data_IF_487781218245
#
_entry.id   IF_487781218245
#
_cell.length_a   1.000
_cell.length_b   1.000
_cell.length_c   1.000
_cell.angle_alpha   90.00
_cell.angle_beta   90.00
_cell.angle_gamma   90.00
#
_symmetry.space_group_name_H-M   'P 1'
#
loop_
_entity.id
_entity.type
_entity.pdbx_description
1 polymer ?
#
# COMPACT_ATOMS: atom_id res chain seq x y z
N UNK A 1 -22.35 3.85 -13.10
CA UNK A 1 -21.27 3.19 -12.81
C UNK A 1 -20.38 3.33 -11.52
N UNK A 2 -20.31 2.94 -10.63
CA UNK A 2 -19.64 3.01 -9.37
C UNK A 2 -18.04 2.87 -10.01
N UNK A 3 -17.41 4.01 -10.14
CA UNK A 3 -15.82 3.67 -10.02
C UNK A 3 -15.19 3.44 -8.96
N UNK A 4 -15.57 3.42 -7.70
CA UNK A 4 -15.16 3.36 -6.43
C UNK A 4 -14.81 1.82 -5.98
N UNK A 5 -15.19 0.40 -6.24
CA UNK A 5 -15.63 -0.73 -6.60
C UNK A 5 -15.15 -1.76 -6.87
N UNK A 6 -14.10 -1.12 -8.15
CA UNK A 6 -13.67 -1.94 -9.42
C UNK A 6 -12.14 -2.62 -8.62
N UNK A 7 -12.59 -3.44 -8.56
CA UNK A 7 -10.89 -4.46 -8.47
C UNK A 7 -9.77 -3.93 -9.36
N UNK A 8 -9.93 -3.28 -10.10
CA UNK A 8 -9.07 -3.38 -11.21
C UNK A 8 -8.17 -1.47 -11.09
N UNK A 9 -9.19 -0.84 -10.09
CA UNK A 9 -8.78 0.40 -9.95
C UNK A 9 -8.04 0.19 -8.52
N UNK A 10 -8.77 -0.53 -7.47
CA UNK A 10 -7.84 -1.09 -6.03
C UNK A 10 -6.20 -1.85 -6.46
N UNK A 11 -6.34 -2.59 -6.92
CA UNK A 11 -4.78 -2.94 -7.61
C UNK A 11 -4.18 -1.89 -8.10
N UNK A 12 -4.87 -1.02 -8.94
CA UNK A 12 -3.90 -0.14 -10.01
C UNK A 12 -3.38 1.09 -8.99
N UNK A 13 -4.34 1.05 -7.95
CA UNK A 13 -4.29 2.35 -6.73
C UNK A 13 -2.75 1.89 -5.89
N UNK A 14 -3.27 0.65 -5.49
CA UNK A 14 -1.59 -0.63 -5.09
C UNK A 14 -0.03 -0.28 -5.35
N UNK A 15 -0.07 -0.72 -6.82
CA UNK A 15 1.10 -0.28 -7.55
C UNK A 15 1.59 1.12 -7.91
N UNK A 16 0.87 1.62 -8.03
CA UNK A 16 0.96 3.46 -7.89
C UNK A 16 1.55 3.90 -6.42
N UNK A 17 0.96 3.36 -5.50
CA UNK A 17 1.30 3.56 -3.82
C UNK A 17 2.97 2.62 -4.09
N UNK A 18 3.19 1.49 -4.53
CA UNK A 18 4.42 0.99 -4.02
C UNK A 18 5.00 1.07 -4.86
N UNK A 19 4.99 1.97 -6.07
CA UNK A 19 6.06 3.12 -6.66
C UNK A 19 6.73 3.93 -6.36
N UNK A 20 5.52 4.94 -5.10
CA UNK A 20 6.15 5.67 -4.83
C UNK A 20 5.20 6.96 -4.52
N UNK A 21 4.63 6.88 -5.73
CA UNK A 21 3.01 7.92 -5.72
C UNK A 21 2.28 7.98 -4.39
N UNK A 22 2.65 9.45 -4.13
CA UNK A 22 1.49 9.86 -2.95
C UNK A 22 0.04 10.01 -3.00
N UNK A 23 -0.92 10.03 -2.08
CA UNK A 23 -2.06 9.61 -2.12
C UNK A 23 -3.11 10.75 -3.55
N UNK A 24 -2.30 11.89 -2.69
CA UNK A 24 -2.95 13.19 -4.08
C UNK A 24 -3.13 12.64 -5.93
N UNK A 25 -1.17 12.12 -6.18
CA UNK A 25 -1.63 11.98 -7.06
C UNK A 25 -1.97 10.88 -7.50
N UNK A 26 -2.11 9.75 -7.25
CA UNK A 26 -2.59 8.88 -7.21
C UNK A 26 -4.02 9.11 -7.67
N UNK A 27 -4.93 9.66 -6.83
CA UNK A 27 -6.07 9.99 -6.90
C UNK A 27 -6.69 11.33 -8.18
N UNK A 28 -5.65 11.96 -8.13
CA UNK A 28 -5.89 12.48 -9.90
C UNK A 28 -5.28 11.30 -11.34
N UNK A 29 -4.72 11.18 -11.02
CA UNK A 29 -4.66 10.21 -12.11
C UNK A 29 -5.38 9.22 -12.21
N UNK A 30 -6.73 8.16 -10.97
CA UNK A 30 -7.51 7.56 -11.10
C UNK A 30 -8.85 8.35 -11.34
N UNK A 31 -8.70 9.19 -11.11
CA UNK A 31 -10.05 9.62 -11.20
C UNK A 31 -10.95 10.22 -9.92
N UNK A 32 -10.05 10.29 -8.68
CA UNK A 32 -10.98 9.81 -7.75
C UNK A 32 -10.43 10.45 -6.48
N UNK A 33 -11.31 10.76 -5.55
CA UNK A 33 -10.59 11.46 -4.16
C UNK A 33 -9.44 10.53 -3.34
N UNK A 34 -8.75 11.20 -3.17
CA UNK A 34 -7.72 11.14 -2.43
C UNK A 34 -7.70 10.23 -0.91
N UNK A 35 -9.01 10.54 -0.39
CA UNK A 35 -9.75 9.74 0.83
C UNK A 35 -9.94 8.30 0.31
N UNK A 36 -10.45 7.81 -0.83
CA UNK A 36 -10.74 6.90 -1.55
C UNK A 36 -9.55 5.86 -1.64
N UNK A 37 -8.34 6.34 -2.00
CA UNK A 37 -7.41 5.68 -1.98
C UNK A 37 -6.33 5.28 -0.86
N UNK A 38 -6.60 6.51 0.34
CA UNK A 38 -6.24 5.81 1.03
C UNK A 38 -7.17 4.45 1.89
N UNK A 39 -8.38 4.68 1.44
CA UNK A 39 -9.21 3.80 2.40
C UNK A 39 -9.18 2.27 1.73
N UNK A 40 -9.19 2.09 0.07
CA UNK A 40 -8.43 1.46 -0.13
C UNK A 40 -7.24 0.74 0.08
N UNK A 41 -5.81 1.58 0.21
CA UNK A 41 -4.69 0.88 1.01
C UNK A 41 -4.84 0.67 2.08
N UNK A 42 -5.54 1.12 3.02
CA UNK A 42 -5.58 0.54 4.56
C UNK A 42 -6.57 -0.73 4.33
N UNK A 43 -7.30 -1.06 3.55
CA UNK A 43 -7.90 -2.20 3.80
C UNK A 43 -7.16 -3.14 2.56
N UNK A 44 -6.07 -3.15 2.29
CA UNK A 44 -4.97 -3.86 1.36
C UNK A 44 -4.70 -4.64 2.74
N UNK A 45 -3.81 -3.47 2.97
CA UNK A 45 -2.41 -3.43 4.35
C UNK A 45 -3.25 -4.56 4.97
N UNK A 46 -4.41 -4.38 5.53
CA UNK A 46 -4.97 -5.43 6.30
C UNK A 46 -5.10 -6.82 6.33
N UNK A 47 -5.23 -7.27 4.75
CA UNK A 47 -4.95 -8.59 4.29
C UNK A 47 -3.63 -9.23 4.39
N UNK A 48 -3.52 -10.59 4.73
CA UNK A 48 -2.37 -11.38 4.53
C UNK A 48 -1.77 -11.10 3.82
N UNK A 49 -0.40 -11.20 3.39
CA UNK A 49 0.49 -11.36 2.05
C UNK A 49 0.15 -12.90 1.40
N UNK A 50 -0.07 -12.30 0.05
CA UNK A 50 -0.69 -13.83 -0.84
C UNK A 50 0.61 -14.68 -0.64
N UNK A 51 2.21 -14.21 -1.01
CA UNK A 51 2.80 -14.90 -0.89
C UNK A 51 3.96 -14.89 0.75
N UNK A 52 3.41 -15.32 1.38
CA UNK A 52 4.63 -15.68 3.22
C UNK A 52 5.38 -16.26 2.48
N UNK A 53 6.82 -15.67 2.64
CA UNK A 53 8.15 -16.41 2.42
C UNK A 53 8.18 -17.78 3.05
N UNK A 54 7.93 -19.07 3.02
CA UNK A 54 8.27 -20.41 3.49
C UNK A 54 9.57 -20.17 3.88
N UNK A 55 9.78 -20.33 5.34
CA UNK A 55 10.90 -19.94 6.01
C UNK A 55 11.64 -20.96 6.14
N UNK A 56 12.90 -21.33 5.06
CA UNK A 56 13.60 -22.07 5.33
C UNK A 56 15.01 -21.81 6.93
N UNK A 57 15.30 -23.00 7.10
CA UNK A 57 16.23 -22.63 8.16
C UNK A 57 17.65 -21.86 7.51
N UNK A 58 17.90 -21.00 8.04
CA UNK A 58 19.48 -20.36 8.02
C UNK A 58 20.17 -20.73 8.99
N UNK A 59 21.41 -20.42 8.89
CA UNK A 59 22.48 -20.66 9.87
C UNK A 59 23.09 -19.22 10.16
N UNK A 60 22.64 -18.00 9.48
CA UNK A 60 23.37 -16.61 9.61
C UNK A 60 21.57 -15.62 8.98
N UNK A 61 21.40 -14.75 9.86
CA UNK A 61 20.67 -13.52 9.53
C UNK A 61 21.33 -12.25 9.86
N UNK A 62 20.78 -11.43 9.14
CA UNK A 62 21.74 -9.72 9.13
C UNK A 62 19.95 -9.39 9.43
N UNK A 63 20.33 -8.45 10.39
CA UNK A 63 19.27 -7.36 10.59
C UNK A 63 19.16 -6.17 10.56
N UNK A 64 18.54 -5.27 9.92
CA UNK A 64 19.17 -3.68 9.62
C UNK A 64 17.99 -2.68 9.67
N UNK A 65 18.16 -1.88 10.00
CA UNK A 65 17.32 -0.73 10.83
C UNK A 65 17.16 0.35 9.34
N UNK A 66 15.40 0.67 9.91
CA UNK A 66 14.70 1.58 8.53
C UNK A 66 14.17 2.73 9.28
N UNK A 67 14.91 4.21 9.71
CA UNK A 67 14.34 5.09 10.29
C UNK A 67 13.67 5.89 9.21
N UNK A 68 12.52 6.25 10.06
CA UNK A 68 11.27 6.95 9.17
C UNK A 68 10.40 8.39 10.16
N UNK A 69 10.72 9.43 9.83
CA UNK A 69 9.86 10.83 10.60
C UNK A 69 8.49 10.31 10.38
N UNK A 70 7.39 9.90 11.47
CA UNK A 70 6.17 9.61 11.75
C UNK A 70 5.96 11.00 12.62
N UNK A 71 5.57 12.29 12.34
CA UNK A 71 4.85 13.08 12.44
C UNK A 71 3.47 12.47 13.38
N UNK A 72 3.76 13.19 14.73
CA UNK A 72 3.19 12.87 16.19
C UNK A 72 1.78 13.31 15.61
N UNK A 73 0.84 13.61 15.22
CA UNK A 73 -0.34 14.21 14.91
C UNK A 73 -1.23 14.30 16.29
N UNK A 74 -1.06 15.68 17.05
CA UNK A 74 -1.01 16.64 18.65
C UNK A 74 -2.32 16.30 18.40
#
# INVERSE_FOLDING_TARGET
MRRGNDPAFKEQAQKLYLEGLGLRAIGRILGVHHKIVSRWLVQAAGQPPVDQPKTRACSLIEIDELCSFVAKKI
#
